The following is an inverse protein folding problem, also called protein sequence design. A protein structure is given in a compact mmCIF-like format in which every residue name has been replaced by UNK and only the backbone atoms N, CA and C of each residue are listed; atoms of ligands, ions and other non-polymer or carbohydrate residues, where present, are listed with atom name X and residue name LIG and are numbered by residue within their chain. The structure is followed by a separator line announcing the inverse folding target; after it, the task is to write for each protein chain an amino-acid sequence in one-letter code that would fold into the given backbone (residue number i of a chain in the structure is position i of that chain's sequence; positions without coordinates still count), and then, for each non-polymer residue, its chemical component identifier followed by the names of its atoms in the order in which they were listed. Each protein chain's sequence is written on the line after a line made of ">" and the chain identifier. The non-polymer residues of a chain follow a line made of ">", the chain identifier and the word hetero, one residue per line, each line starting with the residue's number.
data_IF_288833796167
#
_entry.id   IF_288833796167
#
_cell.length_a   1.000
_cell.length_b   1.000
_cell.length_c   1.000
_cell.angle_alpha   90.00
_cell.angle_beta   90.00
_cell.angle_gamma   90.00
#
_symmetry.space_group_name_H-M   'P 1'
#
loop_
_entity.id
_entity.type
_entity.pdbx_description
1 polymer ?
#
# COMPACT_ATOMS: atom_id res chain seq x y z
N UNK A 1 7.44 -13.34 4.72
CA UNK A 1 5.85 -12.50 4.63
C UNK A 1 4.63 -13.44 5.00
N UNK A 2 3.48 -12.92 5.73
CA UNK A 2 2.55 -13.26 5.91
C UNK A 2 1.69 -13.55 4.73
N UNK A 3 1.30 -15.33 5.27
CA UNK A 3 0.27 -15.46 4.28
C UNK A 3 -1.38 -16.07 5.10
N UNK A 4 -2.11 -16.05 4.21
CA UNK A 4 -3.23 -16.42 5.00
C UNK A 4 -3.93 -17.06 3.62
N UNK A 5 -4.75 -18.03 4.03
CA UNK A 5 -5.49 -18.85 2.55
C UNK A 5 -6.97 -18.32 3.19
N UNK A 6 -7.70 -17.81 1.88
CA UNK A 6 -9.06 -17.57 1.72
C UNK A 6 -9.77 -18.50 0.42
N UNK A 7 -10.81 -18.94 0.61
CA UNK A 7 -11.21 -19.23 -0.33
C UNK A 7 -11.59 -18.16 -2.06
N UNK A 8 -11.67 -18.55 -2.93
CA UNK A 8 -11.15 -18.16 -3.90
C UNK A 8 -12.24 -17.65 -4.95
N UNK A 9 -12.92 -16.49 -5.71
CA UNK A 9 -13.43 -16.50 -6.73
C UNK A 9 -13.23 -17.07 -8.10
N UNK A 10 -14.01 -16.92 -8.96
CA UNK A 10 -13.31 -17.30 -10.73
C UNK A 10 -12.67 -16.29 -10.88
N UNK A 11 -12.26 -14.88 -10.96
CA UNK A 11 -11.04 -14.03 -11.03
C UNK A 11 -9.87 -14.21 -9.91
N UNK A 12 -9.87 -15.02 -8.76
CA UNK A 12 -8.84 -15.22 -8.08
C UNK A 12 -8.86 -14.41 -6.74
N UNK A 13 -9.66 -13.26 -7.06
CA UNK A 13 -10.12 -12.23 -5.56
C UNK A 13 -10.22 -13.23 -4.79
N UNK A 14 -9.83 -13.32 -3.35
CA UNK A 14 -10.62 -13.93 -2.19
C UNK A 14 -12.10 -13.51 -1.60
N UNK A 15 -12.98 -14.48 -1.17
CA UNK A 15 -13.74 -14.65 -0.77
C UNK A 15 -13.32 -14.37 0.48
N UNK A 16 -13.65 -13.23 1.35
CA UNK A 16 -13.07 -12.67 2.63
C UNK A 16 -14.36 -11.93 3.48
N UNK A 17 -15.14 -12.60 4.80
CA UNK A 17 -16.41 -12.05 5.58
C UNK A 17 -15.28 -10.83 6.57
N UNK A 18 -15.95 -10.06 6.98
CA UNK A 18 -15.69 -9.52 8.01
C UNK A 18 -15.33 -9.75 9.48
N UNK A 19 -15.84 -10.64 9.76
CA UNK A 19 -15.20 -11.76 10.63
C UNK A 19 -13.44 -11.76 10.24
N UNK A 20 -13.41 -12.33 9.71
CA UNK A 20 -12.48 -13.01 8.98
C UNK A 20 -11.46 -11.67 8.78
N UNK A 21 -11.59 -10.63 8.12
CA UNK A 21 -10.76 -9.46 8.14
C UNK A 21 -10.26 -9.25 9.78
N UNK A 22 -11.43 -9.35 10.60
CA UNK A 22 -11.03 -8.62 12.01
C UNK A 22 -10.44 -9.65 12.82
N UNK A 23 -9.86 -10.95 12.26
CA UNK A 23 -9.70 -11.87 12.96
C UNK A 23 -7.98 -12.36 12.51
N UNK A 24 -8.04 -11.55 11.15
CA UNK A 24 -6.82 -11.85 10.39
C UNK A 24 -5.71 -10.41 11.22
N UNK A 25 -6.88 -9.34 11.32
CA UNK A 25 -5.91 -7.88 11.44
C UNK A 25 -5.64 -8.21 13.16
N UNK A 26 -6.33 -8.96 13.95
CA UNK A 26 -6.44 -8.72 15.54
C UNK A 26 -4.50 -9.65 15.39
N UNK A 27 -4.97 -10.99 14.91
CA UNK A 27 -3.17 -12.16 14.73
C UNK A 27 -2.18 -11.15 14.22
N UNK A 28 -2.26 -10.43 13.05
CA UNK A 28 -1.30 -9.15 13.09
C UNK A 28 -0.83 -8.58 14.01
N UNK A 29 -1.83 -7.44 14.24
CA UNK A 29 -1.48 -6.88 15.29
C UNK A 29 -0.81 -7.32 16.85
N UNK A 30 -1.46 -8.31 17.04
CA UNK A 30 -0.85 -9.15 18.35
C UNK A 30 0.49 -9.45 18.11
N UNK A 31 1.00 -10.00 16.86
CA UNK A 31 1.96 -10.80 16.59
C UNK A 31 3.30 -9.43 16.62
N UNK A 32 2.13 -8.58 15.82
CA UNK A 32 3.67 -7.36 15.49
C UNK A 32 3.65 -6.21 16.11
N UNK A 33 2.82 -5.98 16.55
CA UNK A 33 2.47 -4.49 17.27
C UNK A 33 1.16 -4.59 18.74
N UNK A 34 1.68 -5.65 19.36
CA UNK A 34 0.84 -5.78 20.81
C UNK A 34 0.49 -4.51 21.43
N UNK A 35 1.27 -3.38 21.71
CA UNK A 35 1.17 -2.11 22.28
C UNK A 35 0.03 -1.48 21.72
N UNK A 36 -0.06 -1.57 20.39
CA UNK A 36 -1.53 -0.96 19.83
C UNK A 36 -2.82 -1.28 20.07
N UNK A 37 -2.68 -2.47 20.72
CA UNK A 37 -3.96 -3.66 21.50
C UNK A 37 -4.18 -3.19 22.63
N UNK A 38 -2.80 -2.98 23.66
CA UNK A 38 -3.05 -3.39 25.02
C UNK A 38 -3.27 -1.67 25.36
N UNK A 39 -2.23 -0.78 25.00
CA UNK A 39 -2.23 0.44 25.15
C UNK A 39 -3.08 1.68 24.38
N UNK A 40 -3.97 1.06 23.21
CA UNK A 40 -4.80 2.54 22.07
C UNK A 40 -3.60 2.65 21.65
N UNK A 41 -2.36 2.42 21.78
CA UNK A 41 -1.14 3.41 20.66
C UNK A 41 -1.86 3.34 19.13
N UNK A 42 -1.31 4.51 18.92
CA UNK A 42 -1.20 4.32 16.79
C UNK A 42 -0.24 3.24 16.48
N UNK A 43 -0.41 2.25 15.21
CA UNK A 43 0.09 1.37 14.78
C UNK A 43 1.83 2.10 14.08
N UNK A 44 2.66 1.54 14.14
CA UNK A 44 3.82 2.12 13.20
C UNK A 44 3.61 1.13 11.72
N UNK A 45 2.68 2.23 10.79
CA UNK A 45 2.38 0.97 9.79
C UNK A 45 3.97 0.88 8.55
N UNK A 46 4.38 2.03 8.64
CA UNK A 46 5.39 2.17 7.85
C UNK A 46 6.41 1.21 8.57
N UNK A 47 6.53 1.18 9.71
CA UNK A 47 7.19 0.12 9.77
C UNK A 47 6.88 -1.52 9.70
N UNK A 48 5.76 -1.64 10.03
CA UNK A 48 4.48 -2.93 9.82
C UNK A 48 5.04 -3.73 8.46
N UNK A 49 4.92 -2.08 7.66
CA UNK A 49 5.12 -2.87 6.02
C UNK A 49 6.28 -3.05 5.81
N UNK A 50 7.37 -2.65 6.09
CA UNK A 50 8.86 -2.49 5.55
C UNK A 50 9.10 -4.21 6.45
N UNK A 51 9.13 -3.56 7.77
CA UNK A 51 10.16 -5.01 8.43
C UNK A 51 9.15 -5.85 8.78
N UNK A 52 7.80 -5.81 9.56
CA UNK A 52 7.57 -6.92 9.62
C UNK A 52 6.34 -8.02 9.03
N UNK A 53 6.51 -7.51 7.77
CA UNK A 53 5.61 -7.71 6.43
C UNK A 53 6.40 -7.91 5.66
N UNK A 54 7.61 -7.43 5.19
CA UNK A 54 8.68 -7.57 4.24
C UNK A 54 8.02 -6.84 3.17
N UNK A 55 7.87 -5.72 2.52
CA UNK A 55 6.93 -5.14 1.60
C UNK A 55 8.28 -4.15 1.35
N UNK A 56 8.57 -3.85 0.00
CA UNK A 56 9.20 -2.63 -0.03
C UNK A 56 8.15 -1.53 -0.35
N UNK A 57 8.56 -0.06 0.22
CA UNK A 57 7.39 1.15 0.21
C UNK A 57 7.92 2.09 -0.92
N UNK A 58 8.14 2.68 -1.89
CA UNK A 58 8.59 3.27 -2.96
C UNK A 58 7.10 4.37 -3.22
N UNK A 59 7.86 5.78 -3.65
CA UNK A 59 7.06 7.09 -3.89
C UNK A 59 6.87 6.95 -5.34
N UNK A 60 6.10 7.10 -6.25
CA UNK A 60 6.11 7.56 -7.65
C UNK A 60 5.02 8.09 -7.83
N UNK A 61 4.86 9.02 -8.89
CA UNK A 61 3.44 9.81 -9.28
C UNK A 61 2.55 9.11 -10.08
N UNK A 62 1.56 8.32 -9.09
CA UNK A 62 0.41 7.24 -9.92
C UNK A 62 -0.54 7.84 -11.01
N UNK A 63 -1.00 9.40 -10.37
CA UNK A 63 -1.56 10.02 -11.42
C UNK A 63 -1.28 11.61 -10.88
N UNK A 64 -1.52 12.56 -12.27
CA UNK A 64 -1.37 14.05 -11.93
C UNK A 64 -2.39 14.34 -11.23
N UNK A 65 -3.43 13.90 -11.47
CA UNK A 65 -4.49 14.48 -10.34
C UNK A 65 -5.10 14.05 -8.77
N UNK A 66 -4.28 13.31 -8.73
CA UNK A 66 -4.52 12.20 -7.35
C UNK A 66 -5.49 10.80 -7.08
N UNK A 67 -6.24 11.06 -8.60
CA UNK A 67 -6.70 9.52 -8.27
C UNK A 67 -6.21 8.27 -8.16
N UNK A 68 -5.30 8.06 -8.04
CA UNK A 68 -4.46 6.49 -7.63
C UNK A 68 -3.72 7.29 -6.33
N UNK A 69 -3.90 6.82 -5.13
CA UNK A 69 -3.04 7.17 -3.99
C UNK A 69 -2.65 5.69 -3.48
N UNK A 70 -2.45 4.78 -4.08
CA UNK A 70 -1.82 3.68 -3.93
C UNK A 70 -1.73 2.74 -4.73
N UNK A 71 -1.04 1.37 -4.97
CA UNK A 71 -1.40 0.46 -5.81
C UNK A 71 -0.02 -0.55 -5.02
N UNK A 72 -0.74 -1.99 -5.47
CA UNK A 72 0.25 -3.26 -4.63
C UNK A 72 0.75 -3.67 -6.04
N UNK A 73 2.12 -4.03 -5.93
CA UNK A 73 2.58 -5.00 -6.62
C UNK A 73 2.80 -6.13 -6.71
N UNK A 74 2.23 -7.51 -7.66
CA UNK A 74 1.59 -8.86 -7.19
C UNK A 74 2.57 -9.54 -7.96
N UNK A 75 3.95 -8.92 -8.64
CA UNK A 75 4.44 -10.24 -9.72
C UNK A 75 5.59 -9.12 -10.21
N UNK A 76 6.67 -9.67 -9.96
CA UNK A 76 8.38 -9.32 -10.94
C UNK A 76 7.81 -8.34 -12.15
N UNK A 77 8.55 -7.93 -12.13
CA UNK A 77 8.40 -7.34 -13.87
C UNK A 77 7.04 -6.32 -14.24
N UNK A 78 6.16 -6.30 -13.53
CA UNK A 78 4.78 -5.78 -13.73
C UNK A 78 4.96 -4.72 -14.14
N UNK A 79 4.67 -4.19 -15.05
CA UNK A 79 4.48 -2.78 -15.80
C UNK A 79 3.55 -2.17 -15.18
N UNK A 80 3.60 -0.50 -14.87
CA UNK A 80 3.11 0.40 -13.76
C UNK A 80 3.22 1.20 -14.84
N UNK A 81 2.34 2.07 -15.16
CA UNK A 81 2.46 3.06 -15.86
C UNK A 81 1.80 4.43 -14.37
N UNK A 82 2.61 5.05 -14.77
CA UNK A 82 2.87 6.34 -14.21
C UNK A 82 3.17 7.43 -14.73
N UNK A 83 3.31 8.86 -13.91
CA UNK A 83 3.07 10.50 -14.55
C UNK A 83 4.46 10.43 -13.67
N UNK A 84 5.18 11.22 -15.31
CA UNK A 84 6.53 12.71 -15.19
C UNK A 84 6.57 13.85 -15.01
N UNK A 85 6.65 14.76 -13.88
CA UNK A 85 6.90 16.08 -14.32
C UNK A 85 7.88 16.51 -15.49
N UNK A 86 7.37 16.81 -16.41
CA UNK A 86 8.51 17.88 -16.83
C UNK A 86 8.84 18.74 -16.34
N UNK A 87 8.41 19.52 -15.40
CA UNK A 87 8.71 21.07 -15.11
C UNK A 87 8.82 20.67 -13.70
N UNK A 88 9.66 20.93 -12.98
CA UNK A 88 9.81 20.52 -11.12
C UNK A 88 8.82 21.75 -10.79
N UNK A 89 7.55 22.64 -11.55
CA UNK A 89 6.95 23.48 -10.60
C UNK A 89 5.59 22.38 -10.83
N UNK A 90 5.01 21.49 -10.08
CA UNK A 90 3.45 20.79 -9.94
C UNK A 90 2.30 21.60 -10.18
N UNK A 91 2.17 22.72 -10.03
CA UNK A 91 0.98 23.88 -9.97
C UNK A 91 1.05 24.03 -12.09
N UNK A 92 1.68 24.05 -12.39
CA UNK A 92 2.05 24.11 -14.21
C UNK A 92 1.44 23.04 -14.87
N UNK A 93 1.51 21.90 -14.16
CA UNK A 93 0.97 20.77 -14.90
C UNK A 93 0.99 20.18 -15.70
N UNK A 94 2.13 20.40 -16.35
CA UNK A 94 3.35 19.55 -17.20
C UNK A 94 3.53 18.09 -16.85
N UNK A 95 3.03 16.82 -17.47
CA UNK A 95 3.16 15.97 -17.31
C UNK A 95 2.83 14.90 -18.57
N UNK A 96 3.70 14.29 -18.42
CA UNK A 96 3.84 12.82 -19.29
C UNK A 96 3.82 11.34 -18.55
N UNK A 97 3.26 10.57 -19.66
CA UNK A 97 3.39 9.10 -19.21
C UNK A 97 4.64 8.37 -18.93
N UNK A 98 4.51 7.41 -18.29
CA UNK A 98 6.24 7.09 -17.85
C UNK A 98 5.68 5.24 -17.57
N UNK A 99 6.63 4.22 -17.97
CA UNK A 99 5.95 3.53 -17.77
C UNK A 99 7.56 2.63 -17.00
N UNK A 100 7.31 2.39 -15.83
CA UNK A 100 7.78 1.25 -14.59
C UNK A 100 7.64 -0.10 -14.20
N UNK A 101 8.78 -0.94 -14.25
CA UNK A 101 8.61 -1.76 -13.37
C UNK A 101 8.86 -1.89 -12.26
N UNK A 102 8.35 -2.37 -11.52
CA UNK A 102 8.67 -2.95 -9.99
C UNK A 102 9.02 -4.22 -9.86
N UNK A 103 9.57 -4.97 -8.29
CA UNK A 103 9.62 -6.27 -7.95
C UNK A 103 8.05 -6.18 -7.47
N UNK A 104 7.75 -7.77 -7.39
CA UNK A 104 6.84 -8.22 -6.41
C UNK A 104 6.65 -7.90 -4.93
N UNK A 105 5.90 -7.59 -3.97
CA UNK A 105 5.88 -7.10 -2.72
C UNK A 105 6.28 -5.59 -2.63
N UNK A 106 5.64 -5.30 -3.72
CA UNK A 106 6.24 -3.42 -3.50
C UNK A 106 4.54 -2.53 -3.68
N UNK A 107 4.75 -1.66 -2.67
CA UNK A 107 4.05 -1.06 -1.85
C UNK A 107 3.79 0.34 -2.78
N UNK A 108 3.39 1.12 -3.97
CA UNK A 108 3.84 2.40 -4.38
C UNK A 108 2.41 3.15 -3.78
N UNK A 109 3.22 4.50 -3.09
CA UNK A 109 2.30 5.40 -2.84
C UNK A 109 2.67 6.81 -3.48
N UNK A 110 1.20 7.22 -3.97
CA UNK A 110 1.39 8.60 -4.78
C UNK A 110 2.35 9.33 -4.68
N UNK A 111 3.37 10.05 -4.80
CA UNK A 111 4.34 11.04 -4.49
C UNK A 111 3.78 12.60 -4.37
N UNK A 112 2.74 12.65 -4.76
CA UNK A 112 1.81 14.00 -4.00
C UNK A 112 1.32 13.45 -2.34
N UNK A 113 1.61 12.74 -2.12
CA UNK A 113 0.72 12.34 -0.68
C UNK A 113 2.23 12.59 0.70
N UNK A 114 3.62 12.76 -0.36
CA UNK A 114 4.62 12.97 0.15
C UNK A 114 5.22 13.99 1.26
N UNK A 115 4.22 14.16 1.96
CA UNK A 115 4.19 15.68 2.76
C UNK A 115 3.52 15.60 3.76
N UNK A 116 4.00 16.71 5.16
CA UNK A 116 3.17 16.44 6.29
C UNK A 116 1.70 16.82 5.98
N UNK A 117 0.85 17.69 5.54
CA UNK A 117 -0.66 17.99 5.56
C UNK A 117 -1.14 16.43 5.29
N UNK A 118 -0.54 15.50 4.43
CA UNK A 118 -1.44 14.56 3.96
C UNK A 118 -0.97 12.88 4.53
N UNK A 119 -0.04 13.63 5.92
CA UNK A 119 0.36 12.72 6.66
C UNK A 119 -0.86 11.22 7.04
N UNK A 120 -1.72 11.72 7.32
CA UNK A 120 -3.31 10.83 7.62
C UNK A 120 -3.75 10.13 6.77
N UNK A 121 -3.88 10.61 5.83
CA UNK A 121 -4.03 10.02 4.55
C UNK A 121 -3.35 8.84 3.40
N UNK A 122 -2.03 9.57 3.49
CA UNK A 122 -0.86 8.59 3.36
C UNK A 122 -0.64 6.81 4.18
N UNK A 123 -0.92 7.52 5.45
CA UNK A 123 -1.10 6.30 6.84
C UNK A 123 -2.03 5.24 6.31
N UNK A 124 -3.21 5.49 5.67
CA UNK A 124 -4.51 5.14 5.18
C UNK A 124 -4.18 4.09 3.78
N UNK A 125 -3.72 4.97 2.81
CA UNK A 125 -3.31 4.20 1.65
C UNK A 125 -2.51 2.91 1.95
N UNK A 126 -0.93 3.50 2.75
CA UNK A 126 -0.26 2.19 2.86
C UNK A 126 -0.68 1.01 3.83
N UNK A 127 -1.80 1.78 4.71
CA UNK A 127 -2.38 0.36 5.65
C UNK A 127 -3.25 -0.35 4.85
N UNK A 128 -3.90 0.37 3.45
CA UNK A 128 -5.11 -0.53 2.65
C UNK A 128 -4.25 -1.13 1.70
N UNK A 129 -3.45 -1.03 1.51
CA UNK A 129 -2.13 -1.71 0.08
C UNK A 129 -1.71 -2.85 0.66
N UNK A 130 -0.84 -2.47 2.23
CA UNK A 130 -0.75 -3.69 3.41
C UNK A 130 -1.67 -4.99 2.85
N UNK A 131 -3.39 -4.50 3.45
CA UNK A 131 -3.97 -5.15 2.92
C UNK A 131 -4.16 -6.06 1.80
N UNK A 132 -4.02 -5.40 1.23
CA UNK A 132 -4.04 -6.46 -0.45
C UNK A 132 -2.47 -7.22 -0.44
N UNK A 133 -1.59 -6.61 0.13
CA UNK A 133 -0.46 -8.02 0.03
C UNK A 133 -0.81 -8.94 1.05
N UNK A 134 -1.11 -9.02 2.21
CA UNK A 134 -1.65 -9.87 2.81
C UNK A 134 -2.68 -10.62 2.08
N UNK A 135 -3.32 -10.21 2.04
CA UNK A 135 -4.71 -10.80 1.63
C UNK A 135 -4.80 -11.71 -0.02
N UNK A 136 -4.22 -10.94 -1.17
CA UNK A 136 -4.05 -11.61 -2.12
C UNK A 136 -2.84 -12.25 -2.40
#
# INVERSE_FOLDING_TARGET
>A
MYQYNFNKSSTGAPFITLDQIESLTEQILNKYCPSAIENFEAVDIEGLAEFDLGFNVEYAYLSHNGCYAGMMVFNDDQVIRTMKSLIPNVETGQWELEYLTDRANTILIDKQLDNPRDKGFRRFTLAHECGHGVIH
#
